data_IF_309615201159
#
_entry.id   IF_309615201159
#
_cell.length_a   1.000
_cell.length_b   1.000
_cell.length_c   1.000
_cell.angle_alpha   90.00
_cell.angle_beta   90.00
_cell.angle_gamma   90.00
#
_symmetry.space_group_name_H-M   'P 1'
#
loop_
_entity.id
_entity.type
_entity.pdbx_description
1 polymer ?
#
# COMPACT_ATOMS: atom_id res chain seq x y z
N UNK A 1 -5.40 -7.57 11.48
CA UNK A 1 -7.05 -7.47 11.44
C UNK A 1 -6.85 -9.12 12.07
N UNK A 2 -7.86 -9.33 12.91
CA UNK A 2 -8.51 -10.68 13.43
C UNK A 2 -9.65 -10.16 14.26
N UNK A 3 -10.60 -11.21 14.60
CA UNK A 3 -11.61 -11.04 15.31
C UNK A 3 -11.73 -11.81 16.23
N UNK A 4 -12.23 -12.33 17.02
CA UNK A 4 -12.80 -12.59 18.57
C UNK A 4 -12.17 -11.81 19.61
N UNK A 5 -10.87 -12.03 20.36
CA UNK A 5 -10.52 -11.56 21.58
C UNK A 5 -9.95 -10.06 21.54
N UNK A 6 -8.95 -9.79 19.93
CA UNK A 6 -8.30 -8.97 19.42
C UNK A 6 -9.68 -7.96 19.10
N UNK A 7 -10.66 -7.95 18.20
CA UNK A 7 -12.07 -7.31 18.27
C UNK A 7 -11.93 -6.72 19.18
N UNK A 8 -12.53 -7.50 20.47
CA UNK A 8 -13.12 -6.83 21.68
C UNK A 8 -12.18 -5.98 22.27
N UNK A 9 -10.79 -6.26 22.13
CA UNK A 9 -9.57 -5.37 22.25
C UNK A 9 -10.26 -4.09 21.58
N UNK A 10 -10.18 -3.81 20.10
CA UNK A 10 -9.74 -2.93 19.34
C UNK A 10 -11.30 -2.26 19.92
N UNK A 11 -12.07 -2.57 19.73
CA UNK A 11 -13.59 -2.14 20.11
C UNK A 11 -13.60 -1.25 21.53
N UNK A 12 -13.17 -1.92 22.63
CA UNK A 12 -12.90 -1.24 23.85
C UNK A 12 -11.92 -0.26 23.46
N UNK A 13 -11.33 -0.18 22.93
CA UNK A 13 -10.01 1.12 22.64
C UNK A 13 -10.47 2.02 21.88
N UNK A 14 -11.35 1.73 20.63
CA UNK A 14 -12.23 3.03 20.24
C UNK A 14 -13.35 3.32 20.61
N UNK A 15 -14.39 2.79 21.22
CA UNK A 15 -15.23 3.33 21.86
C UNK A 15 -14.79 4.27 22.98
N UNK A 16 -13.95 3.93 23.84
CA UNK A 16 -13.41 4.82 24.53
C UNK A 16 -12.57 5.81 24.33
N UNK A 17 -12.22 5.94 22.70
CA UNK A 17 -11.72 7.53 22.41
C UNK A 17 -10.19 7.21 22.57
N UNK A 18 -9.59 6.29 23.07
CA UNK A 18 -7.73 5.74 23.66
C UNK A 18 -6.89 5.68 22.00
N UNK A 19 -7.62 5.43 21.03
CA UNK A 19 -6.54 5.38 19.59
C UNK A 19 -6.49 7.15 19.10
N UNK A 20 -5.42 7.10 19.13
CA UNK A 20 -5.12 8.34 18.53
C UNK A 20 -4.35 8.56 17.10
N UNK A 21 -3.74 7.72 16.98
CA UNK A 21 -3.25 7.78 15.31
C UNK A 21 -2.86 6.23 14.92
N UNK A 22 -2.65 5.86 13.93
CA UNK A 22 -2.22 4.32 13.59
C UNK A 22 -1.29 4.85 12.02
N UNK A 23 0.09 4.63 12.74
CA UNK A 23 1.12 4.75 11.36
C UNK A 23 1.86 3.04 10.90
N UNK A 24 1.48 2.93 9.23
CA UNK A 24 2.02 1.58 9.09
C UNK A 24 3.58 2.19 8.73
N UNK A 25 4.38 1.66 8.92
CA UNK A 25 5.66 1.68 8.93
C UNK A 25 5.82 0.92 7.49
N UNK A 26 7.39 1.02 6.88
CA UNK A 26 7.76 0.51 5.64
C UNK A 26 7.86 -1.24 5.90
N UNK A 27 8.10 -1.82 4.83
CA UNK A 27 8.27 -3.25 5.05
C UNK A 27 10.00 -3.41 4.88
N UNK A 28 10.29 -4.69 5.39
CA UNK A 28 11.92 -4.74 6.11
C UNK A 28 12.80 -3.50 6.59
N UNK A 29 12.30 -2.91 7.62
CA UNK A 29 12.72 -2.03 8.34
C UNK A 29 13.42 -2.39 9.62
N UNK A 30 13.12 -4.23 10.03
CA UNK A 30 13.58 -4.30 11.32
C UNK A 30 14.14 -5.70 10.48
N UNK A 31 15.73 -6.01 11.11
CA UNK A 31 16.53 -6.98 10.96
C UNK A 31 15.78 -8.38 11.03
N UNK A 32 15.50 -9.19 9.70
CA UNK A 32 15.22 -10.31 9.67
C UNK A 32 13.59 -10.19 9.54
N UNK A 33 12.74 -8.71 9.34
CA UNK A 33 11.13 -8.74 9.38
C UNK A 33 10.93 -7.86 8.01
N UNK A 34 10.20 -9.13 6.83
CA UNK A 34 10.08 -8.57 6.02
C UNK A 34 8.65 -7.89 5.82
N UNK A 35 7.64 -8.46 6.71
CA UNK A 35 6.27 -7.66 6.97
C UNK A 35 6.53 -5.89 7.07
N UNK A 36 5.71 -5.30 6.93
CA UNK A 36 5.25 -3.77 7.93
C UNK A 36 4.69 -4.07 9.02
N UNK A 37 4.95 -3.06 9.51
CA UNK A 37 4.69 -3.00 11.21
C UNK A 37 3.92 -1.79 11.41
N UNK A 38 3.02 -1.81 11.95
CA UNK A 38 2.49 -0.59 12.85
C UNK A 38 2.85 0.08 13.98
N UNK A 39 2.30 1.48 14.25
CA UNK A 39 2.80 2.02 16.00
C UNK A 39 1.07 2.60 15.90
N UNK A 40 0.87 2.16 17.31
CA UNK A 40 -0.83 1.99 17.63
C UNK A 40 -0.56 3.21 18.75
N UNK A 41 -0.78 4.52 18.40
CA UNK A 41 -0.45 5.67 19.58
C UNK A 41 -2.19 5.69 19.96
N UNK A 42 -1.48 5.52 21.67
CA UNK A 42 -2.54 5.88 22.58
C UNK A 42 -2.58 7.20 23.27
N UNK A 43 -3.94 7.72 23.53
CA UNK A 43 -3.83 8.84 24.15
C UNK A 43 -5.26 9.17 24.98
N UNK A 44 -5.06 9.42 26.09
CA UNK A 44 -6.50 9.78 27.62
C UNK A 44 -6.60 11.02 27.09
N UNK A 45 -8.03 11.24 27.31
CA UNK A 45 -8.60 12.31 27.40
C UNK A 45 -7.98 13.67 26.01
N UNK A 46 -8.45 12.51 24.91
CA UNK A 46 -8.69 13.38 23.44
C UNK A 46 -9.73 14.22 23.36
N UNK A 47 -9.53 15.31 23.12
CA UNK A 47 -9.97 16.24 22.30
C UNK A 47 -11.30 15.70 21.29
N UNK A 48 -11.02 15.11 20.37
CA UNK A 48 -11.78 14.64 19.11
C UNK A 48 -12.28 13.18 19.16
N UNK A 49 -13.31 12.68 18.58
CA UNK A 49 -13.39 11.62 18.35
C UNK A 49 -12.94 10.74 16.94
N UNK A 50 -11.97 11.25 16.40
CA UNK A 50 -11.31 10.97 15.30
C UNK A 50 -9.92 9.93 15.75
N UNK A 51 -9.72 9.36 14.76
CA UNK A 51 -8.54 8.32 14.17
C UNK A 51 -7.59 8.97 13.22
N UNK A 52 -6.52 9.21 13.54
CA UNK A 52 -5.35 9.72 12.37
C UNK A 52 -4.56 7.76 11.90
N UNK A 53 -5.17 7.89 10.25
CA UNK A 53 -4.39 6.97 9.74
C UNK A 53 -3.68 7.04 9.11
N UNK A 54 -2.02 7.02 9.35
CA UNK A 54 -1.06 6.83 8.30
C UNK A 54 -0.69 6.01 7.22
N UNK A 55 -0.24 5.98 6.01
CA UNK A 55 0.61 4.73 5.20
C UNK A 55 1.98 5.59 4.89
N UNK A 56 2.77 5.24 5.99
CA UNK A 56 4.32 5.22 5.85
C UNK A 56 5.04 4.43 4.99
N UNK A 57 3.96 3.46 4.35
CA UNK A 57 4.61 2.04 3.85
C UNK A 57 5.73 2.74 2.52
N UNK A 58 5.52 4.02 2.27
CA UNK A 58 6.56 4.19 0.52
C UNK A 58 7.63 5.41 1.80
N UNK A 59 7.83 5.57 2.39
CA UNK A 59 8.47 6.49 3.19
C UNK A 59 9.99 6.02 3.81
N UNK A 60 10.86 5.52 2.89
CA UNK A 60 12.03 4.78 3.18
C UNK A 60 13.31 5.29 2.23
N UNK A 61 14.93 5.05 3.28
CA UNK A 61 15.28 4.93 2.01
C UNK A 61 15.96 3.47 2.07
N UNK A 62 16.53 3.14 0.90
CA UNK A 62 17.03 2.02 0.67
C UNK A 62 18.37 1.29 0.76
N UNK A 63 18.64 0.81 2.15
CA UNK A 63 19.89 0.27 2.52
C UNK A 63 20.53 -0.71 2.08
N UNK A 64 20.99 -1.32 1.28
CA UNK A 64 21.43 -2.37 0.61
C UNK A 64 20.04 -4.10 0.57
N UNK A 65 20.17 -4.75 1.70
CA UNK A 65 18.69 -5.53 1.84
C UNK A 65 17.61 -5.02 3.01
N UNK A 66 17.90 -3.85 3.28
CA UNK A 66 16.86 -3.36 4.59
C UNK A 66 16.59 -1.84 3.88
N UNK A 67 15.54 -1.45 4.63
CA UNK A 67 15.10 -0.23 4.52
C UNK A 67 15.27 0.72 5.57
N UNK A 68 15.65 1.85 5.72
CA UNK A 68 15.71 2.76 6.65
C UNK A 68 14.72 3.94 6.63
N UNK A 69 14.08 4.57 7.89
CA UNK A 69 13.79 5.85 7.97
C UNK A 69 15.05 7.00 7.52
N UNK A 70 15.26 8.01 6.98
CA UNK A 70 15.45 8.75 6.89
C UNK A 70 15.13 10.12 8.36
N UNK A 71 15.78 10.61 8.28
CA UNK A 71 14.96 12.19 9.42
C UNK A 71 14.12 12.91 8.74
N UNK A 72 14.19 12.71 7.13
CA UNK A 72 13.05 13.72 6.77
C UNK A 72 11.90 12.90 6.95
N UNK A 73 12.00 11.51 5.99
CA UNK A 73 10.70 10.36 6.58
C UNK A 73 10.66 10.34 8.02
N UNK A 74 11.02 10.79 9.27
CA UNK A 74 10.64 10.81 10.43
C UNK A 74 9.66 12.04 10.42
N UNK A 75 10.30 12.83 9.90
CA UNK A 75 10.06 14.37 10.27
C UNK A 75 8.12 14.30 9.27
N UNK A 76 8.48 13.97 8.20
CA UNK A 76 7.26 14.03 7.68
C UNK A 76 6.02 13.04 8.40
N UNK A 77 5.98 11.92 9.05
CA UNK A 77 5.16 10.72 9.87
C UNK A 77 5.45 11.69 10.91
N UNK A 78 5.98 12.52 11.41
CA UNK A 78 5.48 13.47 12.98
C UNK A 78 4.92 14.48 12.44
N UNK A 79 5.14 15.17 11.53
CA UNK A 79 4.34 16.20 11.05
C UNK A 79 2.96 15.78 10.76
N UNK A 80 2.54 14.97 9.87
CA UNK A 80 1.38 14.15 9.87
C UNK A 80 0.61 14.08 11.25
N UNK A 81 1.20 13.19 12.29
CA UNK A 81 0.51 13.02 13.43
C UNK A 81 0.14 14.36 14.13
N UNK A 82 1.26 15.31 14.43
CA UNK A 82 1.36 16.76 14.80
C UNK A 82 -0.17 17.43 14.30
N UNK A 83 -0.07 17.85 12.89
CA UNK A 83 -0.98 18.69 11.81
C UNK A 83 -2.83 17.72 12.38
N UNK A 84 -2.64 16.34 12.20
CA UNK A 84 -3.69 15.44 12.03
C UNK A 84 -5.11 16.17 10.86
N UNK A 85 -4.54 15.99 9.82
CA UNK A 85 -4.87 16.52 8.38
C UNK A 85 -5.55 15.78 7.67
N UNK A 86 -6.26 15.66 6.82
CA UNK A 86 -6.08 14.82 5.80
C UNK A 86 -4.95 14.76 4.33
N UNK A 87 -4.11 13.79 4.29
CA UNK A 87 -3.50 14.31 2.92
C UNK A 87 -3.45 12.96 2.15
N UNK A 88 -4.05 13.38 0.88
CA UNK A 88 -3.93 12.03 -0.32
C UNK A 88 -2.85 11.63 -0.08
N UNK A 89 -3.66 9.83 -0.54
CA UNK A 89 -2.65 8.66 -0.41
C UNK A 89 -1.51 8.58 0.74
N UNK A 90 -1.48 9.84 1.79
CA UNK A 90 -0.73 9.37 3.06
C UNK A 90 -1.40 9.31 4.45
N UNK A 91 -2.29 10.24 4.92
CA UNK A 91 -2.91 10.18 6.12
C UNK A 91 -4.32 10.91 5.34
N UNK A 92 -5.22 10.01 6.53
CA UNK A 92 -6.60 10.54 7.02
C UNK A 92 -6.99 10.55 7.81
N UNK A 93 -7.88 11.10 8.33
CA UNK A 93 -8.54 11.08 9.88
C UNK A 93 -10.46 10.57 9.62
N UNK A 94 -10.42 9.66 10.34
CA UNK A 94 -11.31 8.89 10.46
C UNK A 94 -12.06 9.01 11.94
N UNK A 95 -13.40 9.29 11.82
CA UNK A 95 -14.25 9.44 13.05
C UNK A 95 -14.57 8.30 13.42
N UNK A 96 -14.42 7.84 14.96
CA UNK A 96 -14.81 6.62 15.55
C UNK A 96 -15.90 5.73 15.02
N UNK A 97 -16.98 6.71 14.64
CA UNK A 97 -18.32 5.87 14.70
C UNK A 97 -17.97 5.43 12.89
N UNK A 98 -17.44 5.71 12.39
CA UNK A 98 -16.86 5.55 10.68
C UNK A 98 -16.03 4.05 11.36
N UNK A 99 -15.19 4.11 12.10
CA UNK A 99 -14.78 2.89 12.72
C UNK A 99 -15.40 1.40 12.74
N UNK A 100 -16.07 2.19 13.86
CA UNK A 100 -17.16 1.39 14.70
C UNK A 100 -17.99 0.76 13.75
N UNK A 101 -18.38 0.93 12.58
CA UNK A 101 -19.27 0.72 11.66
C UNK A 101 -19.80 -0.52 11.08
N UNK A 102 -20.73 -1.32 11.14
CA UNK A 102 -20.76 -2.66 10.80
C UNK A 102 -20.33 -3.06 9.73
N UNK A 103 -19.64 -1.91 8.53
CA UNK A 103 -18.66 -2.50 7.15
C UNK A 103 -17.17 -2.39 7.91
N UNK A 104 -16.81 -2.19 8.63
CA UNK A 104 -15.88 -1.67 9.31
C UNK A 104 -15.03 -2.13 10.57
N UNK A 105 -16.35 -2.44 11.13
CA UNK A 105 -16.32 -3.83 12.50
C UNK A 105 -14.96 -3.42 13.65
N UNK A 106 -14.44 -2.12 13.67
CA UNK A 106 -13.12 -2.40 14.21
C UNK A 106 -12.09 -2.62 13.44
N UNK A 107 -11.96 -2.11 12.39
CA UNK A 107 -10.46 -2.84 11.32
C UNK A 107 -9.74 -1.54 11.70
N UNK A 108 -8.62 -1.90 12.06
CA UNK A 108 -7.61 -0.92 12.07
C UNK A 108 -6.70 -0.94 11.75
N UNK A 109 -6.59 -1.19 10.26
CA UNK A 109 -5.49 -1.42 9.18
C UNK A 109 -5.71 0.01 8.16
N UNK A 110 -4.55 0.25 8.12
CA UNK A 110 -4.39 1.55 7.70
C UNK A 110 -4.81 1.74 6.08
N UNK A 111 -4.48 0.61 5.53
CA UNK A 111 -5.26 -0.01 3.82
C UNK A 111 -6.67 0.54 3.90
N UNK A 112 -7.02 0.11 4.98
CA UNK A 112 -8.88 0.59 4.64
C UNK A 112 -9.24 1.89 4.47
N UNK A 113 -8.26 2.71 5.50
CA UNK A 113 -8.65 3.78 5.01
C UNK A 113 -8.09 4.95 4.25
N UNK A 114 -6.45 4.71 4.17
CA UNK A 114 -6.03 5.45 3.35
C UNK A 114 -6.09 4.52 1.73
N UNK A 115 -6.37 5.28 1.17
CA UNK A 115 -6.00 4.69 -0.55
C UNK A 115 -4.91 4.87 -1.04
N UNK A 116 -4.04 3.64 -1.51
CA UNK A 116 -2.41 4.01 -1.79
C UNK A 116 -2.81 4.95 -3.24
N UNK A 117 -1.91 5.36 -3.72
CA UNK A 117 -1.38 5.58 -4.88
C UNK A 117 -1.43 4.36 -6.12
N UNK A 118 -2.31 4.77 -6.98
CA UNK A 118 -2.25 3.11 -8.31
C UNK A 118 -1.19 3.58 -8.89
N UNK A 119 0.30 2.99 -8.57
CA UNK A 119 1.15 3.07 -9.55
C UNK A 119 1.46 2.18 -10.68
N UNK A 120 0.37 1.68 -10.78
CA UNK A 120 0.24 0.44 -11.95
C UNK A 120 0.81 1.56 -13.29
N UNK A 121 1.37 0.90 -14.08
CA UNK A 121 1.05 1.50 -15.90
C UNK A 121 -0.21 1.08 -16.18
N UNK A 122 -0.58 2.20 -16.78
CA UNK A 122 -2.08 2.22 -17.44
C UNK A 122 -1.41 1.78 -18.76
N UNK A 123 -2.13 0.53 -19.18
CA UNK A 123 -1.23 0.03 -19.95
C UNK A 123 -2.27 0.30 -21.36
N UNK A 124 -1.93 0.84 -22.46
CA UNK A 124 -2.92 1.35 -23.58
C UNK A 124 -2.81 -0.38 -24.22
N UNK A 125 -4.02 -0.63 -24.03
CA UNK A 125 -4.51 -2.12 -24.60
C UNK A 125 -4.46 -1.56 -26.15
N UNK A 126 -4.41 -0.61 -26.61
CA UNK A 126 -4.44 -0.17 -28.12
C UNK A 126 -3.00 -0.26 -28.71
N UNK A 127 -2.01 0.15 -28.18
CA UNK A 127 -0.33 0.31 -28.46
C UNK A 127 -0.17 -1.48 -28.22
N UNK A 128 -0.84 -2.11 -26.93
CA UNK A 128 -0.38 -3.38 -26.69
C UNK A 128 -0.45 -4.36 -27.73
N UNK A 129 -1.67 -3.90 -28.05
CA UNK A 129 -2.40 -5.29 -29.58
C UNK A 129 -1.84 -4.81 -30.48
N UNK A 130 -1.36 -3.24 -31.05
CA UNK A 130 -0.43 -3.22 -32.04
C UNK A 130 0.87 -3.59 -32.28
N UNK A 131 1.32 -3.94 -30.89
CA UNK A 131 3.20 -4.31 -31.22
C UNK A 131 3.12 -5.50 -31.22
N UNK A 132 1.65 -6.47 -30.62
CA UNK A 132 1.52 -7.91 -30.92
C UNK A 132 1.17 -8.58 -32.21
N UNK A 133 0.61 -7.68 -32.57
CA UNK A 133 0.30 -7.61 -34.00
C UNK A 133 1.46 -7.44 -34.88
N UNK A 134 2.71 -6.72 -34.66
CA UNK A 134 3.47 -6.27 -35.41
C UNK A 134 4.32 -7.82 -35.09
N UNK A 135 4.69 -7.92 -33.97
CA UNK A 135 5.61 -9.30 -33.21
C UNK A 135 4.67 -10.51 -34.01
N UNK A 136 3.52 -10.80 -34.28
CA UNK A 136 3.06 -12.03 -35.07
C UNK A 136 3.27 -12.22 -36.34
N UNK A 137 3.27 -10.57 -37.36
CA UNK A 137 3.66 -10.43 -38.99
C UNK A 137 5.48 -10.66 -39.19
N UNK A 138 5.76 -10.43 -38.20
CA UNK A 138 7.50 -10.48 -38.01
C UNK A 138 7.77 -12.67 -38.19
N UNK A 139 7.30 -12.66 -36.55
CA UNK A 139 7.15 -14.54 -36.93
C UNK A 139 6.67 -15.31 -38.28
N UNK A 140 5.55 -14.92 -38.45
CA UNK A 140 4.69 -15.58 -39.95
C UNK A 140 5.92 -15.45 -41.28
N UNK A 141 7.01 -13.96 -41.52
CA UNK A 141 7.40 -14.34 -42.39
C UNK A 141 8.82 -14.72 -41.70
N UNK A 142 9.48 -14.55 -40.85
CA UNK A 142 10.39 -15.89 -40.52
C UNK A 142 10.19 -17.14 -40.84
N UNK A 143 9.02 -17.63 -40.29
CA UNK A 143 8.44 -19.29 -40.53
C UNK A 143 8.19 -19.22 -41.95
N UNK A 144 8.28 -18.64 -42.69
CA UNK A 144 8.05 -18.51 -44.39
C UNK A 144 9.78 -18.67 -44.84
N UNK A 145 10.60 -17.82 -44.49
CA UNK A 145 11.63 -18.34 -44.91
C UNK A 145 12.59 -19.35 -44.21
N UNK A 146 12.20 -20.15 -43.22
CA UNK A 146 12.74 -21.03 -42.80
C UNK A 146 12.27 -22.21 -43.65
N UNK A 147 10.95 -22.35 -44.12
CA UNK A 147 10.28 -23.31 -44.89
C UNK A 147 10.71 -23.63 -45.83
N UNK A 148 11.19 -22.26 -46.74
CA UNK A 148 12.05 -21.82 -47.99
C UNK A 148 12.96 -22.93 -47.73
N UNK A 149 13.76 -22.04 -46.60
CA UNK A 149 15.22 -23.00 -46.91
C UNK A 149 15.35 -24.44 -46.29
N UNK A 150 14.48 -24.47 -45.72
CA UNK A 150 14.03 -26.62 -45.59
C UNK A 150 14.15 -27.27 -47.15
N UNK A 151 12.85 -26.35 -48.10
CA UNK A 151 12.70 -26.84 -49.08
C UNK A 151 13.95 -26.66 -50.49
N UNK A 152 15.13 -25.94 -50.14
CA UNK A 152 15.98 -25.78 -50.50
C UNK A 152 16.81 -26.47 -50.14
N UNK A 153 17.40 -27.27 -49.10
CA UNK A 153 17.72 -28.25 -48.56
C UNK A 153 17.11 -29.90 -49.00
N UNK A 154 16.55 -29.79 -48.67
CA UNK A 154 15.36 -31.41 -49.20
C UNK A 154 15.01 -31.51 -50.43
N UNK A 155 15.11 -30.72 -51.67
CA UNK A 155 14.92 -30.75 -52.78
C UNK A 155 16.52 -30.77 -53.99
#
# INVERSE_FOLDING_TARGET
YRGGAEQKIRKYLVDNNYVDAIIQLPSNLFLNVTISVDILLLKKNKKDNAILFVDASKEFVKVTKNNRLSDDNIRRIVSAVAERKDEQHFARLVPNDEVGSKQNNYNLSVSTYVEQEDTREKIDIVKLNAEIAEIVAREQKLREEIDRIIGEIEG
#
